data_IF_537337220797
#
_entry.id   IF_537337220797
#
_cell.length_a   1.000
_cell.length_b   1.000
_cell.length_c   1.000
_cell.angle_alpha   90.00
_cell.angle_beta   90.00
_cell.angle_gamma   90.00
#
_symmetry.space_group_name_H-M   'P 1'
#
loop_
_entity.id
_entity.type
_entity.pdbx_description
1 polymer ?
#
# COMPACT_ATOMS: atom_id res chain seq x y z
N UNK A 1 14.92 23.56 -7.11
CA UNK A 1 14.05 23.38 -8.63
C UNK A 1 12.96 24.33 -9.17
N UNK A 2 13.45 24.61 -10.49
CA UNK A 2 12.52 25.80 -10.72
C UNK A 2 11.20 25.29 -11.55
N UNK A 3 9.85 25.76 -11.11
CA UNK A 3 8.83 25.50 -11.49
C UNK A 3 8.60 24.90 -13.29
N UNK A 4 9.88 25.80 -13.96
CA UNK A 4 9.55 25.25 -15.35
C UNK A 4 10.42 24.17 -15.37
N UNK A 5 11.66 23.72 -14.99
CA UNK A 5 12.33 22.26 -14.73
C UNK A 5 11.41 21.00 -14.15
N UNK A 6 10.51 21.12 -13.71
CA UNK A 6 9.19 20.99 -13.56
C UNK A 6 7.67 20.47 -14.14
N UNK A 7 7.52 21.54 -15.09
CA UNK A 7 6.47 21.60 -16.18
C UNK A 7 7.65 20.95 -17.21
N UNK A 8 8.89 21.01 -17.48
CA UNK A 8 9.72 20.66 -18.63
C UNK A 8 9.74 18.66 -18.05
N UNK A 9 9.87 18.04 -17.35
CA UNK A 9 9.82 17.13 -16.83
C UNK A 9 8.38 16.43 -16.93
N UNK A 10 7.41 17.08 -16.60
CA UNK A 10 5.97 16.88 -17.15
C UNK A 10 5.45 16.41 -18.37
N UNK A 11 6.05 17.60 -19.23
CA UNK A 11 6.04 17.53 -20.89
C UNK A 11 6.65 16.46 -21.21
N UNK A 12 7.34 15.86 -20.64
CA UNK A 12 7.88 14.64 -21.58
C UNK A 12 7.33 13.47 -21.18
N UNK A 13 6.94 13.52 -19.91
CA UNK A 13 5.60 12.33 -19.61
C UNK A 13 4.88 12.10 -20.57
N UNK A 14 4.92 11.06 -21.74
CA UNK A 14 3.68 10.67 -22.88
C UNK A 14 2.46 10.34 -21.77
N UNK A 15 1.32 11.21 -21.87
CA UNK A 15 -0.23 10.31 -21.46
C UNK A 15 -0.07 9.22 -21.35
N UNK A 16 -0.22 8.08 -20.27
CA UNK A 16 -0.18 7.08 -19.97
C UNK A 16 0.54 6.10 -19.58
N UNK A 17 2.01 6.76 -19.66
CA UNK A 17 3.24 5.77 -19.13
C UNK A 17 3.14 5.56 -17.69
N UNK A 18 3.45 4.47 -16.92
CA UNK A 18 3.82 4.23 -15.73
C UNK A 18 4.91 4.40 -15.49
N UNK A 19 5.22 5.13 -14.27
CA UNK A 19 7.12 5.75 -13.79
C UNK A 19 7.60 3.89 -13.50
N UNK A 20 8.98 4.19 -14.24
CA UNK A 20 9.86 3.25 -13.83
C UNK A 20 9.62 2.85 -12.89
N UNK A 21 9.87 1.15 -12.68
CA UNK A 21 10.31 0.26 -11.72
C UNK A 21 12.01 1.27 -11.25
N UNK A 22 11.77 1.63 -10.44
CA UNK A 22 13.26 1.59 -9.28
C UNK A 22 13.63 0.30 -9.04
N UNK A 23 13.04 -0.80 -8.86
CA UNK A 23 14.06 -1.64 -8.13
C UNK A 23 13.11 -3.07 -8.98
N UNK A 24 13.45 -3.94 -9.40
CA UNK A 24 12.83 -5.52 -9.29
C UNK A 24 13.74 -6.82 -8.48
N UNK A 25 12.65 -7.41 -7.68
CA UNK A 25 12.99 -8.26 -6.99
C UNK A 25 12.05 -9.69 -7.28
N UNK A 26 12.99 -11.20 -6.93
CA UNK A 26 12.19 -11.86 -7.58
C UNK A 26 11.51 -11.87 -5.56
N UNK A 27 10.46 -13.09 -6.06
CA UNK A 27 9.45 -13.40 -5.14
C UNK A 27 9.56 -13.69 -3.95
N UNK A 28 10.65 -14.14 -3.23
CA UNK A 28 10.88 -14.81 -2.09
C UNK A 28 11.79 -13.54 -1.28
N UNK A 29 12.31 -12.30 -2.30
CA UNK A 29 13.10 -11.64 -1.76
C UNK A 29 11.76 -10.15 -1.21
N UNK A 30 10.85 -9.85 -2.04
CA UNK A 30 9.62 -9.21 -2.40
C UNK A 30 8.58 -9.85 -0.78
N UNK A 31 8.37 -10.61 -1.28
CA UNK A 31 7.81 -11.21 0.06
C UNK A 31 8.20 -11.08 1.80
N UNK A 32 9.35 -11.81 1.70
CA UNK A 32 10.40 -11.91 3.27
C UNK A 32 10.68 -9.99 3.18
N UNK A 33 11.00 -8.70 2.46
CA UNK A 33 10.76 -8.23 2.49
C UNK A 33 10.17 -7.38 3.49
N UNK A 34 8.63 -7.67 2.99
CA UNK A 34 7.82 -7.13 3.16
C UNK A 34 6.75 -7.68 4.69
N UNK A 35 6.90 -8.81 4.73
CA UNK A 35 6.76 -9.27 5.72
C UNK A 35 7.28 -8.98 7.34
N UNK A 36 8.67 -8.79 6.72
CA UNK A 36 9.67 -8.42 8.22
C UNK A 36 9.60 -6.70 8.19
N UNK A 37 9.41 -6.21 7.39
CA UNK A 37 9.19 -4.99 7.69
C UNK A 37 7.76 -4.35 8.28
N UNK A 38 6.64 -5.52 8.05
CA UNK A 38 5.05 -5.14 8.59
C UNK A 38 5.41 -6.06 10.25
N UNK A 39 6.57 -7.14 10.85
CA UNK A 39 7.23 -7.54 11.83
C UNK A 39 7.75 -6.38 12.61
N UNK A 40 8.91 -5.76 11.89
CA UNK A 40 9.04 -4.80 12.52
C UNK A 40 8.14 -3.74 13.12
N UNK A 41 7.32 -2.98 11.99
CA UNK A 41 6.81 -2.22 12.03
C UNK A 41 5.10 -2.59 13.45
N UNK A 42 4.83 -3.52 13.38
CA UNK A 42 4.57 -4.15 14.69
C UNK A 42 5.61 -4.16 15.82
N UNK A 43 6.50 -4.45 15.68
CA UNK A 43 7.81 -4.20 17.01
C UNK A 43 7.79 -2.81 17.59
N UNK A 44 7.81 -2.10 16.65
CA UNK A 44 7.91 -0.28 17.23
C UNK A 44 6.84 0.30 17.99
N UNK A 45 5.44 -0.09 17.09
CA UNK A 45 4.14 -0.58 18.01
C UNK A 45 3.92 -0.84 19.07
N UNK A 46 5.02 -1.87 19.57
CA UNK A 46 5.16 -2.13 20.67
C UNK A 46 5.75 -1.59 21.62
N UNK A 47 7.29 -1.21 20.85
CA UNK A 47 7.83 -0.31 22.12
C UNK A 47 7.09 0.90 22.46
N UNK A 48 6.37 1.79 21.11
CA UNK A 48 5.94 2.72 21.85
C UNK A 48 4.57 2.63 22.70
N UNK A 49 4.04 1.70 23.07
CA UNK A 49 2.94 1.13 24.64
C UNK A 49 4.00 0.87 25.39
N UNK A 50 4.62 0.01 25.97
CA UNK A 50 5.84 -0.22 26.97
C UNK A 50 6.92 0.04 27.25
N UNK A 51 7.80 0.98 26.24
CA UNK A 51 8.74 1.65 26.75
C UNK A 51 8.69 2.92 27.32
N UNK A 52 7.92 3.37 28.36
CA UNK A 52 8.03 4.70 29.14
C UNK A 52 9.05 5.36 29.28
N UNK A 53 10.24 4.69 29.13
CA UNK A 53 11.61 5.63 29.30
C UNK A 53 12.03 6.13 28.29
N UNK A 54 11.27 5.86 27.08
CA UNK A 54 11.41 6.89 26.33
C UNK A 54 10.09 7.49 26.37
N UNK A 55 11.00 9.07 26.06
CA UNK A 55 10.10 10.17 26.31
C UNK A 55 9.08 10.49 24.84
N UNK A 56 7.59 11.00 25.74
CA UNK A 56 6.52 10.47 24.35
C UNK A 56 6.62 10.73 23.16
N UNK A 57 7.73 12.05 22.00
CA UNK A 57 7.89 11.89 21.44
C UNK A 57 8.35 10.75 20.79
N UNK A 58 9.45 10.29 21.49
CA UNK A 58 10.14 9.12 20.59
C UNK A 58 9.38 7.90 20.72
N UNK A 59 8.60 7.76 21.58
CA UNK A 59 7.09 6.83 21.20
C UNK A 59 6.16 7.09 20.05
N UNK A 60 5.78 8.13 19.88
CA UNK A 60 4.87 8.48 19.34
C UNK A 60 5.52 8.49 17.91
N UNK A 61 6.70 8.46 17.52
CA UNK A 61 7.92 8.63 16.06
C UNK A 61 7.58 7.21 16.14
N UNK A 62 7.91 5.92 16.87
CA UNK A 62 8.32 4.57 16.84
C UNK A 62 6.48 4.11 16.54
N UNK A 63 5.29 4.63 16.79
CA UNK A 63 3.92 4.44 16.85
C UNK A 63 3.81 4.70 14.78
N UNK A 64 4.44 5.99 14.77
CA UNK A 64 3.98 6.75 13.40
C UNK A 64 4.56 5.71 12.41
N UNK A 65 6.06 5.38 12.53
CA UNK A 65 6.81 4.78 12.08
C UNK A 65 6.07 3.16 11.26
N UNK A 66 6.17 2.71 12.89
CA UNK A 66 5.62 1.49 12.75
C UNK A 66 4.20 0.93 11.97
N UNK A 67 3.38 2.02 12.19
CA UNK A 67 1.81 2.02 11.43
C UNK A 67 2.24 2.44 9.68
N UNK A 68 2.65 3.18 9.40
CA UNK A 68 3.81 3.17 8.05
C UNK A 68 4.27 1.96 7.38
N UNK A 69 4.94 1.60 7.93
CA UNK A 69 5.72 -0.02 7.69
C UNK A 69 4.70 -0.70 7.46
N UNK A 70 3.37 -0.83 8.41
CA UNK A 70 2.83 -1.70 7.94
C UNK A 70 1.54 -1.72 6.80
N UNK A 71 1.27 -0.31 6.66
CA UNK A 71 0.34 0.24 5.64
C UNK A 71 1.22 -0.22 4.55
N UNK A 72 2.05 0.30 4.26
CA UNK A 72 2.75 0.08 2.72
C UNK A 72 3.39 -1.49 2.61
N UNK A 73 3.55 -2.11 3.50
CA UNK A 73 4.26 -3.51 2.87
C UNK A 73 2.76 -4.82 3.20
N UNK A 74 1.80 -4.89 3.56
CA UNK A 74 0.72 -5.57 3.14
C UNK A 74 -0.30 -5.07 2.07
N UNK A 75 -0.19 -4.06 1.34
CA UNK A 75 -0.87 -4.43 0.23
C UNK A 75 -0.33 -5.34 -0.79
N UNK A 76 0.86 -5.73 -1.36
CA UNK A 76 1.06 -6.04 -2.36
C UNK A 76 1.35 -7.81 -1.93
N UNK A 77 1.97 -7.27 -1.03
CA UNK A 77 2.21 -8.88 -0.34
C UNK A 77 0.78 -9.62 -0.27
N UNK A 78 -0.10 -9.22 0.19
CA UNK A 78 -1.68 -10.02 -0.14
C UNK A 78 -2.32 -9.87 -1.83
N UNK A 79 -2.11 -9.13 -2.40
CA UNK A 79 -2.51 -9.64 -4.20
C UNK A 79 -1.81 -11.00 -4.28
N UNK A 80 -0.25 -10.39 -3.91
CA UNK A 80 0.60 -11.86 -4.36
C UNK A 80 -0.33 -12.81 -3.32
N UNK A 81 -0.44 -13.16 -2.24
CA UNK A 81 -1.00 -14.48 -1.28
C UNK A 81 -2.01 -14.53 -1.65
N UNK A 82 -2.84 -13.87 -1.90
CA UNK A 82 -4.75 -14.29 -2.54
C UNK A 82 -4.31 -14.58 -3.91
N UNK A 83 -3.81 -14.14 -4.78
CA UNK A 83 -3.28 -14.40 -6.80
C UNK A 83 -3.08 -15.67 -6.22
N UNK A 84 -1.79 -15.86 -5.32
CA UNK A 84 -1.11 -17.77 -5.40
C UNK A 84 -2.43 -18.66 -4.68
N UNK A 85 -3.41 -18.45 -3.95
CA UNK A 85 -4.38 -19.25 -3.30
C UNK A 85 -5.19 -19.62 -4.74
N UNK A 86 -5.68 -18.33 -5.46
CA UNK A 86 -6.23 -18.71 -6.71
C UNK A 86 -6.03 -18.73 -7.83
N UNK A 87 -4.36 -19.11 -7.80
CA UNK A 87 -3.99 -19.89 -8.97
C UNK A 87 -3.23 -18.74 -10.21
N UNK A 88 -3.45 -17.81 -9.86
CA UNK A 88 -2.44 -16.57 -10.65
C UNK A 88 -0.89 -16.77 -9.93
N UNK A 89 -0.01 -16.83 -11.11
CA UNK A 89 1.00 -16.78 -10.91
C UNK A 89 1.99 -15.26 -11.28
N UNK A 90 2.91 -15.41 -10.09
CA UNK A 90 3.82 -13.81 -10.36
C UNK A 90 5.14 -13.86 -10.68
N UNK A 91 5.85 -12.81 -11.77
CA UNK A 91 6.70 -12.86 -11.63
C UNK A 91 7.85 -11.87 -10.74
N UNK A 92 7.71 -11.98 -9.50
CA UNK A 92 8.33 -10.82 -8.77
C UNK A 92 7.50 -9.43 -8.33
N UNK A 93 8.22 -8.97 -7.46
CA UNK A 93 7.44 -7.55 -7.07
C UNK A 93 8.30 -6.05 -7.60
N UNK A 94 7.83 -5.25 -7.64
CA UNK A 94 8.25 -3.87 -8.10
C UNK A 94 8.72 -3.42 -7.25
N UNK A 95 9.60 -2.00 -7.16
CA UNK A 95 9.31 -0.70 -6.41
C UNK A 95 9.46 0.63 -6.97
N UNK A 96 8.09 1.74 -6.88
CA UNK A 96 8.36 2.86 -7.39
C UNK A 96 7.20 3.70 -7.07
N UNK A 97 7.20 4.82 -6.67
CA UNK A 97 6.04 5.60 -6.71
C UNK A 97 4.69 5.39 -7.25
N UNK A 98 3.16 6.08 -7.00
CA UNK A 98 2.32 5.93 -7.15
C UNK A 98 2.22 6.31 -8.86
N UNK A 99 1.56 5.67 -9.47
CA UNK A 99 0.86 5.71 -10.92
C UNK A 99 0.16 6.77 -11.53
N UNK A 100 -0.81 7.04 -10.08
CA UNK A 100 -1.76 8.32 -9.91
C UNK A 100 -1.12 9.27 -9.13
N UNK A 101 -0.40 9.88 -8.99
CA UNK A 101 -0.11 11.29 -8.56
C UNK A 101 -1.16 11.90 -8.35
N UNK A 102 -2.16 12.17 -9.50
CA UNK A 102 -2.88 13.26 -10.07
C UNK A 102 -4.33 13.15 -9.05
N UNK A 103 -4.34 12.11 -8.66
CA UNK A 103 -5.78 11.11 -7.16
C UNK A 103 -5.36 11.79 -6.09
N UNK A 104 -4.32 12.53 -5.71
CA UNK A 104 -3.98 12.89 -4.20
C UNK A 104 -4.37 14.82 -4.09
N UNK A 105 -4.14 15.12 -3.23
CA UNK A 105 -4.45 16.53 -3.02
C UNK A 105 -2.84 17.29 -3.40
N UNK A 106 -3.52 18.34 -4.05
CA UNK A 106 -1.63 19.04 -4.66
C UNK A 106 -0.42 19.14 -3.77
N UNK A 107 -0.67 19.39 -2.56
CA UNK A 107 0.52 18.79 -1.56
C UNK A 107 1.04 17.62 -1.04
N UNK A 108 0.35 16.51 -1.40
CA UNK A 108 0.45 14.97 -1.55
C UNK A 108 0.94 14.61 -2.86
N UNK A 109 0.87 15.11 -4.47
CA UNK A 109 1.02 14.71 -5.49
C UNK A 109 2.53 14.04 -5.40
N UNK A 110 3.54 15.06 -5.25
CA UNK A 110 4.78 15.03 -5.31
C UNK A 110 5.50 13.70 -4.27
N UNK A 111 5.34 13.65 -3.26
CA UNK A 111 5.27 12.96 -2.24
C UNK A 111 4.82 11.60 -2.56
N UNK A 112 3.66 11.22 -3.19
CA UNK A 112 2.97 9.93 -3.22
C UNK A 112 3.92 9.06 -4.68
N UNK A 113 4.29 10.51 -5.49
CA UNK A 113 4.88 10.00 -7.00
C UNK A 113 6.27 9.48 -6.51
N UNK A 114 7.17 9.96 -5.21
CA UNK A 114 8.36 9.59 -4.62
C UNK A 114 8.78 8.54 -3.96
N UNK A 115 7.16 8.61 -3.35
CA UNK A 115 7.48 7.51 -1.65
C UNK A 115 7.62 6.00 -2.34
N UNK A 116 8.29 5.16 -2.07
CA UNK A 116 8.21 3.83 -2.03
C UNK A 116 7.52 2.55 -2.30
N UNK A 117 6.52 2.52 -2.92
CA UNK A 117 5.65 1.23 -3.04
C UNK A 117 5.55 0.34 -3.58
N UNK A 118 5.49 -0.62 -3.22
CA UNK A 118 5.58 -1.70 -3.78
C UNK A 118 4.65 -2.50 -4.83
N UNK A 119 4.76 -3.35 -5.67
CA UNK A 119 4.11 -3.39 -7.01
C UNK A 119 3.95 -4.92 -7.05
N UNK A 120 3.12 -5.95 -6.70
CA UNK A 120 3.09 -7.19 -7.25
C UNK A 120 2.93 -7.51 -8.91
N UNK A 121 3.95 -8.12 -9.09
CA UNK A 121 4.35 -8.35 -10.85
C UNK A 121 3.26 -9.56 -11.19
N UNK A 122 2.36 -9.75 -11.76
CA UNK A 122 1.68 -11.22 -12.40
C UNK A 122 1.56 -11.22 -13.24
N UNK A 123 2.00 -12.66 -13.93
CA UNK A 123 2.49 -13.43 -15.09
C UNK A 123 1.10 -12.79 -16.16
N UNK A 124 1.16 -12.10 -16.96
CA UNK A 124 0.13 -11.82 -18.01
C UNK A 124 -0.68 -13.04 -18.38
N UNK A 125 -0.11 -13.78 -19.05
CA UNK A 125 -1.16 -15.51 -19.52
C UNK A 125 -1.59 -15.89 -18.49
N UNK A 126 -1.05 -16.46 -16.90
CA UNK A 126 -1.91 -17.13 -16.03
C UNK A 126 -2.69 -16.01 -15.54
N UNK A 127 -2.56 -14.42 -15.21
CA UNK A 127 -4.19 -13.98 -14.90
C UNK A 127 -4.95 -13.89 -15.88
N UNK A 128 -4.40 -13.67 -17.47
CA UNK A 128 -5.62 -13.68 -18.65
C UNK A 128 -6.24 -14.86 -18.48
N UNK A 129 -5.72 -16.14 -18.01
CA UNK A 129 -6.82 -17.69 -18.12
C UNK A 129 -7.21 -17.57 -16.95
N UNK A 130 -7.05 -16.61 -15.44
CA UNK A 130 -7.45 -17.12 -14.43
C UNK A 130 -9.35 -16.80 -14.42
N UNK A 131 -10.16 -17.14 -13.89
CA UNK A 131 -11.21 -17.03 -13.94
C UNK A 131 -12.26 -15.45 -13.21
N UNK A 132 -12.57 -14.99 -13.90
CA UNK A 132 -13.54 -13.81 -13.38
C UNK A 132 -13.22 -13.44 -11.54
N UNK A 133 -13.78 -14.82 -11.08
CA UNK A 133 -13.70 -14.18 -9.76
C UNK A 133 -12.33 -14.49 -8.99
N UNK A 134 -11.16 -15.15 -9.63
CA UNK A 134 -9.88 -15.50 -9.39
C UNK A 134 -9.23 -14.30 -9.24
N UNK A 135 -9.92 -13.08 -10.40
CA UNK A 135 -9.09 -11.89 -10.45
C UNK A 135 -9.67 -10.82 -9.81
N UNK A 136 -10.91 -10.95 -9.71
CA UNK A 136 -11.30 -10.44 -8.51
C UNK A 136 -11.01 -10.02 -7.23
N UNK A 137 -10.54 -11.36 -7.03
CA UNK A 137 -10.24 -11.86 -4.97
C UNK A 137 -8.84 -11.38 -5.05
N UNK A 138 -7.98 -11.26 -6.33
CA UNK A 138 -6.51 -10.95 -6.39
C UNK A 138 -6.68 -9.30 -6.36
N UNK A 139 -7.16 -8.75 -6.99
CA UNK A 139 -7.91 -7.40 -7.12
C UNK A 139 -7.76 -6.51 -5.60
N UNK A 140 -9.12 -7.67 -5.39
CA UNK A 140 -9.92 -6.98 -3.96
C UNK A 140 -8.62 -7.02 -2.93
N UNK A 141 -8.04 -7.75 -2.92
CA UNK A 141 -6.74 -8.46 -1.60
C UNK A 141 -5.80 -7.14 -1.21
N UNK A 142 -4.99 -6.25 -2.16
CA UNK A 142 -4.49 -5.48 -1.75
C UNK A 142 -5.50 -4.36 -1.02
N UNK A 143 -6.28 -3.47 -1.28
CA UNK A 143 -6.60 -2.47 -0.36
C UNK A 143 -7.30 -3.08 0.82
N UNK A 144 -7.79 -4.38 0.56
CA UNK A 144 -8.60 -4.72 2.17
C UNK A 144 -7.44 -5.02 3.07
N UNK A 145 -6.34 -5.62 2.59
CA UNK A 145 -5.79 -6.30 3.64
C UNK A 145 -4.71 -4.76 4.50
N UNK A 146 -4.29 -3.87 3.29
CA UNK A 146 -4.28 -2.51 3.70
C UNK A 146 -5.07 -2.03 4.90
N UNK A 147 -6.22 -1.86 4.54
CA UNK A 147 -7.18 -1.37 5.35
C UNK A 147 -7.11 -2.17 6.85
N UNK A 148 -7.62 -3.32 6.33
CA UNK A 148 -7.86 -4.56 7.74
C UNK A 148 -6.58 -3.96 8.88
N UNK A 149 -5.04 -4.39 8.23
CA UNK A 149 -3.90 -4.66 8.95
C UNK A 149 -3.72 -3.13 9.84
N UNK A 150 -4.02 -1.73 8.70
CA UNK A 150 -3.64 -0.33 9.45
C UNK A 150 -4.61 -0.16 10.41
N UNK A 151 -5.47 -0.64 10.37
CA UNK A 151 -6.89 -0.09 11.36
C UNK A 151 -6.56 -0.72 12.61
N UNK A 152 -5.96 -2.29 12.36
CA UNK A 152 -6.04 -3.53 13.80
C UNK A 152 -5.01 -2.66 13.93
N UNK A 153 -3.70 -2.43 13.59
CA UNK A 153 -2.48 -1.66 14.02
C UNK A 153 -2.69 -0.42 14.78
N UNK A 154 -3.69 0.53 14.60
CA UNK A 154 -4.14 1.59 15.22
C UNK A 154 -5.00 1.42 16.13
N UNK A 155 -5.43 0.17 16.12
CA UNK A 155 -6.81 -0.17 17.11
C UNK A 155 -5.84 -0.94 18.47
N UNK A 156 -4.84 -1.73 18.17
CA UNK A 156 -3.65 -2.28 18.97
C UNK A 156 -3.00 -1.43 20.29
N UNK A 157 -2.42 -0.48 19.21
CA UNK A 157 -1.58 0.80 19.82
C UNK A 157 -2.72 1.53 20.65
N UNK A 158 -4.21 1.43 20.12
CA UNK A 158 -5.07 2.43 21.20
C UNK A 158 -5.10 1.23 22.84
N UNK A 159 -5.76 0.62 22.41
CA UNK A 159 -5.77 -0.53 23.06
C UNK A 159 -4.75 -1.03 24.07
N UNK A 160 -3.45 -0.82 23.93
CA UNK A 160 -2.23 -0.74 24.85
C UNK A 160 -2.01 0.69 25.06
N UNK A 161 -2.90 1.58 25.22
CA UNK A 161 -2.70 3.14 25.89
C UNK A 161 -1.27 3.65 25.47
N UNK A 162 -0.42 3.38 24.05
CA UNK A 162 0.34 4.30 23.01
C UNK A 162 0.05 5.40 22.89
N UNK A 163 1.09 6.48 23.07
CA UNK A 163 0.85 8.25 22.84
C UNK A 163 0.66 8.27 21.52
N UNK A 164 -0.35 8.99 21.71
CA UNK A 164 -1.22 10.07 19.83
C UNK A 164 -2.02 8.38 19.06
N UNK A 165 -2.29 6.85 19.51
CA UNK A 165 -2.79 6.17 19.53
C UNK A 165 -4.43 6.66 19.37
N UNK A 166 -5.08 7.08 20.04
CA UNK A 166 -6.39 7.78 19.56
C UNK A 166 -6.50 8.74 18.80
N UNK A 167 -5.45 9.33 18.23
CA UNK A 167 -5.72 10.53 17.11
C UNK A 167 -4.92 9.49 15.71
N UNK A 168 -4.26 8.77 15.95
CA UNK A 168 -3.64 7.86 15.17
C UNK A 168 -5.21 6.64 14.52
N UNK A 169 -6.05 6.02 15.05
CA UNK A 169 -7.01 5.48 15.24
C UNK A 169 -7.99 6.24 14.39
N UNK A 170 -8.17 7.35 14.81
CA UNK A 170 -9.73 7.96 13.83
C UNK A 170 -8.96 8.59 12.69
N UNK A 171 -7.31 8.83 12.62
CA UNK A 171 -7.09 9.67 11.39
C UNK A 171 -6.81 7.83 10.19
N UNK A 172 -6.71 6.96 10.57
CA UNK A 172 -6.58 5.45 10.56
C UNK A 172 -7.88 5.26 9.97
N UNK A 173 -8.86 5.05 9.94
CA UNK A 173 -10.43 5.08 9.42
C UNK A 173 -10.83 6.10 8.84
N UNK A 174 -10.39 7.28 8.88
CA UNK A 174 -11.27 8.14 8.01
C UNK A 174 -10.31 7.64 7.17
N UNK A 175 -8.94 7.90 6.91
CA UNK A 175 -8.09 7.56 5.52
C UNK A 175 -8.33 6.39 5.07
N UNK A 176 -8.34 5.31 6.03
CA UNK A 176 -8.82 4.08 4.67
C UNK A 176 -9.98 4.08 4.31
N UNK A 177 -10.72 4.48 5.12
CA UNK A 177 -12.80 5.15 4.11
C UNK A 177 -12.27 5.98 3.34
N UNK A 178 -11.82 6.91 2.83
CA UNK A 178 -11.26 7.65 2.17
C UNK A 178 -10.34 7.01 1.04
N UNK A 179 -9.71 5.99 1.17
CA UNK A 179 -8.88 5.49 -0.08
C UNK A 179 -9.57 4.75 -0.57
N UNK A 180 -10.64 3.66 0.18
CA UNK A 180 -11.29 2.36 -0.27
C UNK A 180 -12.82 3.26 -1.43
N UNK A 181 -13.08 4.47 -1.19
CA UNK A 181 -13.69 4.92 -1.78
C UNK A 181 -13.01 5.61 -3.13
N UNK A 182 -12.08 5.83 -3.02
CA UNK A 182 -11.28 6.73 -4.22
C UNK A 182 -11.31 5.12 -5.23
N UNK A 183 -10.65 4.31 -4.50
CA UNK A 183 -9.82 2.91 -5.52
C UNK A 183 -11.25 2.25 -5.67
N UNK A 184 -12.48 2.38 -5.27
CA UNK A 184 -13.50 2.20 -6.38
C UNK A 184 -14.54 2.84 -6.70
N UNK A 185 -13.86 3.98 -7.24
CA UNK A 185 -14.33 4.54 -8.23
C UNK A 185 -13.12 5.03 -9.23
N UNK A 186 -12.50 5.19 -8.96
CA UNK A 186 -11.10 5.05 -10.24
C UNK A 186 -10.83 3.53 -10.96
N UNK A 187 -10.92 3.73 -12.03
CA UNK A 187 -10.94 2.59 -12.99
C UNK A 187 -9.64 1.69 -12.94
N UNK A 188 -8.66 2.59 -12.41
CA UNK A 188 -7.12 1.71 -12.23
C UNK A 188 -6.92 1.26 -10.40
N UNK A 189 -8.09 1.82 -9.97
CA UNK A 189 -8.05 0.96 -8.66
C UNK A 189 -8.51 -0.20 -8.21
N UNK A 190 -7.97 -0.83 -7.19
CA UNK A 190 -8.54 -2.12 -6.79
C UNK A 190 -9.53 -2.90 -6.79
N UNK A 191 -10.65 -2.29 -6.36
CA UNK A 191 -11.73 -2.54 -6.35
C UNK A 191 -12.96 -2.14 -7.47
N UNK A 192 -12.34 -0.94 -8.42
CA UNK A 192 -12.69 -0.97 -9.34
C UNK A 192 -12.51 -1.91 -10.22
N UNK A 193 -10.90 -2.62 -10.48
CA UNK A 193 -10.54 -3.97 -11.12
C UNK A 193 -11.60 -5.08 -10.99
N UNK A 194 -11.81 -4.89 -9.49
CA UNK A 194 -12.20 -6.30 -8.61
C UNK A 194 -13.55 -6.21 -9.36
N UNK A 195 -14.48 -5.43 -9.58
CA UNK A 195 -15.33 -4.95 -10.08
C UNK A 195 -15.97 -5.45 -11.44
N UNK A 196 -14.80 -4.78 -12.17
CA UNK A 196 -14.80 -5.20 -13.74
C UNK A 196 -14.65 -6.72 -14.12
N UNK A 197 -13.49 -6.92 -13.48
CA UNK A 197 -13.20 -8.49 -13.55
C UNK A 197 -14.70 -9.11 -13.08
N UNK A 198 -15.25 -9.00 -12.21
CA UNK A 198 -17.04 -9.57 -12.15
C UNK A 198 -18.11 -9.73 -13.19
N UNK A 199 -17.55 -8.03 -13.82
CA UNK A 199 -18.99 -7.66 -15.42
C UNK A 199 -18.31 -8.38 -16.42
N UNK A 200 -16.96 -8.63 -16.85
CA UNK A 200 -16.26 -9.59 -17.57
C UNK A 200 -16.82 -10.64 -17.86
N UNK A 201 -18.03 -11.15 -18.01
CA UNK A 201 -18.63 -12.43 -18.52
C UNK A 201 -18.47 -12.89 -19.30
#
# INVERSE_FOLDING_TARGET
MSADAQRALEATRAPGTRPPLWLRTSVPVGVVSQCAAAALGTGLIAVAADSYRLGVDLRGAALIVGFILIYLNTHAVAHWFVGRIVGIRFRGFGLRGTDHPENYPPGLRHLMGVLPMWVAMTEPESRRRAGPRARAAMYAAGETSTTVCSVAAAAAAFLAHAPWARGLLVFAVLWNLGASIVVSMIDKGDYAKARRALRAR
#
